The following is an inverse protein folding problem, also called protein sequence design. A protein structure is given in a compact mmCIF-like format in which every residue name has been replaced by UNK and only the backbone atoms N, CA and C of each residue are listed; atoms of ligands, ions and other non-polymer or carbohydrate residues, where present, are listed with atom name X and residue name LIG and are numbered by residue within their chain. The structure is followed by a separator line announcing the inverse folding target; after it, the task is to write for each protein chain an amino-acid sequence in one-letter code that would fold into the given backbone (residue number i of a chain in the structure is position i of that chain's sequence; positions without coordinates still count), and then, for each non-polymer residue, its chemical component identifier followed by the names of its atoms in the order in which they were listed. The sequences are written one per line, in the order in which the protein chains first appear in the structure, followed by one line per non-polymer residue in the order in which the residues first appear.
data_IF_218478322498
#
_entry.id   IF_218478322498
#
_cell.length_a   1.000
_cell.length_b   1.000
_cell.length_c   1.000
_cell.angle_alpha   90.00
_cell.angle_beta   90.00
_cell.angle_gamma   90.00
#
_symmetry.space_group_name_H-M   'P 1'
#
loop_
_entity.id
_entity.type
_entity.pdbx_description
1 polymer ?
#
# COMPACT_ATOMS: atom_id res chain seq x y z
N UNK A 1 -36.56 -0.35 -60.85
CA UNK A 1 -35.41 -0.54 -60.21
C UNK A 1 -35.91 0.51 -58.69
N UNK A 2 -36.34 -0.44 -57.35
CA UNK A 2 -35.77 -1.88 -57.27
C UNK A 2 -34.23 -1.05 -56.62
N UNK A 3 -34.45 -0.92 -55.05
CA UNK A 3 -33.69 -1.25 -54.27
C UNK A 3 -32.57 -0.46 -53.59
N UNK A 4 -33.14 0.76 -52.15
CA UNK A 4 -32.17 1.05 -50.96
C UNK A 4 -33.67 1.07 -49.76
N UNK A 5 -34.33 1.02 -49.29
CA UNK A 5 -35.45 0.96 -48.23
C UNK A 5 -35.35 -0.23 -47.30
N UNK A 6 -34.52 -0.69 -47.29
CA UNK A 6 -34.67 -2.21 -46.56
C UNK A 6 -33.44 -2.62 -45.02
N UNK A 7 -32.62 -1.21 -45.07
CA UNK A 7 -31.61 -1.78 -44.34
C UNK A 7 -31.67 -0.97 -42.71
N UNK A 8 -32.41 0.01 -42.30
CA UNK A 8 -32.41 0.74 -41.43
C UNK A 8 -33.66 0.63 -39.91
N UNK A 9 -34.82 -0.52 -40.89
CA UNK A 9 -35.82 -1.08 -40.09
C UNK A 9 -35.06 -2.23 -39.13
N UNK A 10 -34.24 -2.92 -39.95
CA UNK A 10 -33.53 -4.23 -38.90
C UNK A 10 -32.59 -3.94 -38.07
N UNK A 11 -32.29 -2.85 -37.78
CA UNK A 11 -31.37 -2.50 -36.78
C UNK A 11 -32.03 -2.13 -35.32
N UNK A 12 -33.65 -1.45 -35.46
CA UNK A 12 -33.94 -0.72 -34.27
C UNK A 12 -34.92 -1.58 -33.91
N UNK A 13 -35.27 -2.93 -33.98
CA UNK A 13 -35.90 -4.05 -33.42
C UNK A 13 -34.90 -4.64 -32.58
N UNK A 14 -33.67 -5.51 -33.30
CA UNK A 14 -32.51 -5.81 -32.22
C UNK A 14 -31.72 -5.35 -30.83
N UNK A 15 -32.60 -4.46 -30.50
CA UNK A 15 -32.04 -3.69 -29.53
C UNK A 15 -32.89 -3.15 -27.95
N UNK A 16 -34.09 -3.28 -28.78
CA UNK A 16 -35.61 -3.22 -27.76
C UNK A 16 -35.71 -4.06 -26.56
N UNK A 17 -34.93 -5.65 -26.67
CA UNK A 17 -35.17 -6.26 -25.84
C UNK A 17 -34.10 -6.52 -24.90
N UNK A 18 -33.31 -5.83 -24.39
CA UNK A 18 -31.96 -5.57 -23.09
C UNK A 18 -32.76 -4.47 -22.48
N UNK A 19 -33.18 -5.32 -21.31
CA UNK A 19 -33.80 -4.52 -19.81
C UNK A 19 -32.72 -3.06 -19.79
N UNK A 20 -33.91 -1.73 -19.63
CA UNK A 20 -33.31 -0.21 -18.71
C UNK A 20 -32.16 -1.03 -17.92
N UNK A 21 -31.29 -0.05 -18.58
CA UNK A 21 -30.22 0.05 -17.18
C UNK A 21 -30.84 1.11 -16.18
N UNK A 22 -30.75 0.53 -15.24
CA UNK A 22 -30.93 0.89 -14.07
C UNK A 22 -30.20 2.32 -13.29
N UNK A 23 -30.47 3.42 -13.39
CA UNK A 23 -29.96 4.79 -12.95
C UNK A 23 -29.21 4.33 -11.49
N UNK A 24 -28.32 3.94 -11.81
CA UNK A 24 -27.16 3.95 -10.37
C UNK A 24 -25.92 5.61 -10.56
N UNK A 25 -26.68 6.67 -10.15
CA UNK A 25 -26.05 7.64 -10.20
C UNK A 25 -25.73 7.30 -8.47
N UNK A 26 -25.06 7.56 -8.05
CA UNK A 26 -24.70 8.22 -6.70
C UNK A 26 -22.71 7.72 -6.77
N UNK A 27 -22.46 9.07 -7.15
CA UNK A 27 -20.69 8.83 -6.65
C UNK A 27 -20.58 8.22 -5.56
N UNK A 28 -19.98 6.79 -5.19
CA UNK A 28 -19.13 6.49 -4.17
C UNK A 28 -18.31 7.46 -3.86
N UNK A 29 -18.59 7.85 -2.34
CA UNK A 29 -17.76 8.87 -1.71
C UNK A 29 -16.53 8.20 -1.33
N UNK A 30 -15.34 9.21 -1.40
CA UNK A 30 -14.20 8.16 -1.14
C UNK A 30 -13.95 7.55 0.35
N UNK A 31 -15.10 7.72 1.04
CA UNK A 31 -14.87 7.57 2.32
C UNK A 31 -15.34 5.46 2.22
N UNK A 32 -16.16 5.28 0.82
CA UNK A 32 -17.06 3.94 0.53
C UNK A 32 -15.40 3.59 -0.42
N UNK A 33 -14.83 4.13 -0.79
CA UNK A 33 -13.84 3.58 -1.64
C UNK A 33 -12.64 3.26 -0.71
N UNK A 34 -12.49 3.37 0.09
CA UNK A 34 -11.53 3.10 1.12
C UNK A 34 -12.48 2.23 2.01
N UNK A 35 -13.66 2.35 2.63
CA UNK A 35 -14.28 1.18 3.13
C UNK A 35 -14.14 -0.46 2.16
N UNK A 36 -13.93 -0.49 0.93
CA UNK A 36 -13.44 -1.45 0.30
C UNK A 36 -11.62 -2.64 0.48
N UNK A 37 -10.91 -1.31 1.47
CA UNK A 37 -9.63 -1.51 1.39
C UNK A 37 -9.41 -2.42 2.82
N UNK A 38 -10.04 -1.70 3.45
CA UNK A 38 -10.08 -2.44 4.93
C UNK A 38 -11.40 -2.97 5.16
N UNK A 39 -11.40 -4.29 6.01
CA UNK A 39 -12.80 -4.71 6.50
C UNK A 39 -13.11 -3.83 7.61
N UNK A 40 -14.43 -4.13 7.95
CA UNK A 40 -14.77 -2.97 8.85
C UNK A 40 -14.14 -3.39 10.59
N UNK A 41 -13.42 -4.85 10.61
CA UNK A 41 -12.62 -5.44 11.52
C UNK A 41 -11.26 -4.89 11.13
N UNK A 42 -10.79 -4.78 10.61
CA UNK A 42 -9.51 -3.99 10.68
C UNK A 42 -9.21 -2.29 10.82
N UNK A 43 -10.39 -2.06 9.65
CA UNK A 43 -10.77 -0.56 10.64
C UNK A 43 -10.92 -0.18 11.84
N UNK A 44 -11.63 -0.81 12.76
CA UNK A 44 -12.00 -0.98 14.04
C UNK A 44 -10.65 -1.35 14.91
N UNK A 45 -10.13 -2.40 14.29
CA UNK A 45 -8.31 -2.46 15.03
C UNK A 45 -7.53 -1.45 14.61
N UNK A 46 -7.48 -0.92 13.83
CA UNK A 46 -6.63 0.22 13.44
C UNK A 46 -6.99 1.79 14.29
N UNK A 47 -8.37 2.20 14.51
CA UNK A 47 -9.03 2.54 14.83
C UNK A 47 -8.99 2.62 16.78
N UNK A 48 -8.77 1.45 17.48
CA UNK A 48 -8.51 0.56 18.82
C UNK A 48 -7.48 1.45 19.31
N UNK A 49 -6.44 1.15 17.74
CA UNK A 49 -4.77 0.54 18.12
C UNK A 49 -4.39 2.14 18.08
N UNK A 50 -5.23 3.04 17.43
CA UNK A 50 -4.93 4.89 17.65
C UNK A 50 -5.13 5.30 18.63
N UNK A 51 -6.63 4.96 19.27
CA UNK A 51 -7.22 5.40 20.64
C UNK A 51 -6.05 5.01 21.69
N UNK A 52 -5.34 3.82 21.54
CA UNK A 52 -4.63 2.97 22.50
C UNK A 52 -3.44 4.28 22.46
N UNK A 53 -2.43 4.61 21.21
CA UNK A 53 -1.91 5.44 21.46
C UNK A 53 -2.32 6.80 21.57
N UNK A 54 -2.90 7.42 21.85
CA UNK A 54 -3.63 8.68 22.50
C UNK A 54 -3.64 8.48 23.67
N UNK A 55 -4.12 7.61 24.37
CA UNK A 55 -4.14 7.25 25.88
C UNK A 55 -3.05 6.92 26.34
N UNK A 56 -1.92 6.18 25.51
CA UNK A 56 -0.53 6.11 26.07
C UNK A 56 0.28 7.96 26.11
N UNK A 57 -0.42 8.84 25.14
CA UNK A 57 0.24 9.58 25.20
C UNK A 57 0.34 10.56 26.00
N UNK A 58 -1.21 10.56 26.82
CA UNK A 58 -1.92 11.16 27.76
C UNK A 58 -1.60 11.00 29.32
N UNK A 59 -1.33 9.60 29.24
CA UNK A 59 -0.68 8.93 30.49
C UNK A 59 1.30 9.79 30.79
N UNK A 60 1.88 9.59 29.78
CA UNK A 60 3.15 10.52 29.62
C UNK A 60 3.15 11.76 29.94
N UNK A 61 2.17 12.64 29.20
CA UNK A 61 1.79 13.74 29.61
C UNK A 61 1.61 14.05 31.56
N UNK A 62 0.54 13.39 31.79
CA UNK A 62 0.51 13.37 33.44
C UNK A 62 1.99 12.65 33.99
N UNK A 63 2.61 11.91 33.71
CA UNK A 63 3.78 11.59 34.48
C UNK A 63 4.86 12.31 34.76
N UNK A 64 4.75 13.33 33.13
CA UNK A 64 5.86 14.48 33.83
C UNK A 64 5.52 15.78 34.41
N UNK A 65 3.77 15.86 34.41
CA UNK A 65 3.78 16.85 35.18
C UNK A 65 3.96 16.87 36.58
N UNK A 66 3.50 15.52 37.06
CA UNK A 66 4.04 14.85 38.49
C UNK A 66 5.68 15.33 39.07
N UNK A 67 6.51 15.22 37.91
CA UNK A 67 8.02 15.99 38.19
C UNK A 67 8.19 16.99 38.18
N UNK A 68 7.41 18.21 37.55
CA UNK A 68 7.52 19.34 37.64
C UNK A 68 7.54 19.96 38.92
N UNK A 69 6.58 19.96 39.80
CA UNK A 69 6.60 20.19 41.17
C UNK A 69 7.47 20.80 41.88
N UNK A 70 7.34 22.29 41.32
CA UNK A 70 8.27 23.44 41.84
C UNK A 70 9.21 23.30 43.03
N UNK A 71 10.47 23.51 43.12
CA UNK A 71 11.78 23.82 43.79
C UNK A 71 11.45 25.03 44.36
N UNK A 72 11.18 25.52 45.48
CA UNK A 72 11.35 26.70 46.31
C UNK A 72 12.78 26.79 46.77
N UNK A 73 13.49 27.30 45.80
CA UNK A 73 14.98 28.17 46.67
C UNK A 73 14.71 29.12 47.55
N UNK A 74 14.45 28.69 48.86
CA UNK A 74 15.18 29.69 49.68
C UNK A 74 15.51 28.28 50.73
N UNK A 75 16.46 28.23 51.54
CA UNK A 75 17.02 28.70 52.81
C UNK A 75 18.62 27.58 53.28
N UNK A 76 19.24 28.46 53.29
CA UNK A 76 20.74 27.92 54.14
C UNK A 76 19.95 28.23 55.58
N UNK A 77 20.32 27.46 56.26
CA UNK A 77 20.76 27.12 57.53
C UNK A 77 20.27 25.99 58.71
N UNK A 78 20.88 24.65 59.15
CA UNK A 78 21.17 24.24 60.62
C UNK A 78 20.49 23.21 60.43
N UNK A 79 21.27 22.61 61.06
CA UNK A 79 21.28 21.25 62.28
C UNK A 79 20.34 20.09 62.10
N UNK A 80 21.36 18.64 61.97
CA UNK A 80 20.57 17.58 61.94
C UNK A 80 19.16 16.74 62.14
N UNK A 81 18.40 15.87 62.26
CA UNK A 81 18.21 14.96 63.10
C UNK A 81 17.59 13.66 62.03
N UNK A 82 17.87 12.54 62.32
CA UNK A 82 17.63 11.29 61.67
C UNK A 82 16.20 11.11 61.64
N UNK A 83 15.76 10.43 60.58
CA UNK A 83 14.44 9.96 60.05
C UNK A 83 14.03 8.99 59.19
N UNK A 84 14.58 7.47 59.19
CA UNK A 84 14.42 6.70 58.10
C UNK A 84 13.14 6.88 57.32
N UNK A 85 13.39 6.30 56.16
CA UNK A 85 11.96 5.71 55.31
C UNK A 85 12.23 4.50 54.42
N UNK A 86 11.59 3.41 55.24
CA UNK A 86 11.55 1.64 54.42
C UNK A 86 11.07 1.87 53.14
N UNK A 87 11.27 2.14 52.20
CA UNK A 87 11.24 2.25 51.00
C UNK A 87 12.43 1.84 49.48
N UNK A 88 12.78 0.90 49.55
CA UNK A 88 14.15 -0.43 48.93
C UNK A 88 14.34 -1.16 48.99
N UNK A 89 13.18 -2.16 49.44
CA UNK A 89 13.41 -3.59 49.54
C UNK A 89 12.68 -4.28 48.33
N UNK A 90 11.46 -3.81 47.83
CA UNK A 90 10.79 -4.78 47.05
C UNK A 90 11.20 -4.07 45.50
N UNK A 91 11.75 -2.87 45.36
CA UNK A 91 12.24 -2.41 44.26
C UNK A 91 13.71 -2.65 43.85
N UNK A 92 14.32 -3.31 44.36
CA UNK A 92 15.74 -4.65 44.52
C UNK A 92 15.41 -5.89 44.31
N UNK A 93 14.33 -6.19 44.67
CA UNK A 93 14.05 -7.80 44.70
C UNK A 93 13.77 -7.78 43.34
N UNK A 94 13.00 -7.18 43.00
CA UNK A 94 12.10 -7.45 41.46
C UNK A 94 13.18 -7.35 40.43
N UNK A 95 14.22 -6.25 40.58
CA UNK A 95 15.20 -6.19 39.68
C UNK A 95 16.10 -7.56 39.95
N UNK A 96 16.51 -8.17 40.90
CA UNK A 96 17.25 -9.34 40.88
C UNK A 96 16.66 -10.56 40.63
N UNK A 97 15.00 -10.64 40.63
CA UNK A 97 14.21 -12.31 39.84
C UNK A 97 14.51 -11.69 38.52
N UNK A 98 14.16 -10.58 37.67
CA UNK A 98 14.29 -10.43 36.47
C UNK A 98 15.97 -10.58 35.82
N UNK A 99 17.00 -10.45 36.55
CA UNK A 99 18.16 -10.85 36.03
C UNK A 99 18.51 -12.53 35.93
N UNK A 100 17.92 -12.95 37.35
CA UNK A 100 18.39 -14.40 37.36
C UNK A 100 17.21 -14.89 36.46
N UNK A 101 16.18 -14.79 36.30
CA UNK A 101 15.58 -15.16 34.95
C UNK A 101 16.70 -15.04 33.15
N UNK A 102 16.61 -14.36 33.04
CA UNK A 102 17.35 -13.99 31.93
C UNK A 102 18.65 -15.37 31.80
N UNK A 103 19.01 -15.51 32.85
CA UNK A 103 20.64 -16.62 33.30
C UNK A 103 20.03 -17.72 32.73
N UNK A 104 19.20 -18.38 33.31
CA UNK A 104 18.60 -19.63 33.02
C UNK A 104 18.04 -20.21 31.85
N UNK A 105 17.97 -18.83 30.72
CA UNK A 105 17.86 -19.22 29.58
C UNK A 105 18.70 -19.40 28.76
N UNK A 106 20.04 -18.96 28.64
CA UNK A 106 21.00 -19.23 28.25
C UNK A 106 22.06 -19.97 28.41
N UNK A 107 21.63 -21.30 29.26
CA UNK A 107 22.68 -22.37 30.18
C UNK A 107 21.65 -23.60 29.65
N UNK A 108 20.73 -23.37 28.64
CA UNK A 108 19.81 -24.37 28.81
C UNK A 108 20.46 -25.26 27.32
N UNK A 109 21.26 -25.07 26.45
CA UNK A 109 21.53 -25.79 25.18
C UNK A 109 23.16 -26.58 24.90
N UNK A 110 22.99 -27.56 26.28
CA UNK A 110 24.09 -28.41 26.22
C UNK A 110 23.70 -29.70 26.48
N UNK A 111 23.04 -30.97 25.88
CA UNK A 111 22.78 -32.05 25.80
C UNK A 111 24.37 -32.92 25.00
N UNK A 112 24.47 -33.74 26.21
CA UNK A 112 26.11 -34.39 25.90
C UNK A 112 25.39 -35.80 25.12
N UNK A 113 25.84 -36.06 23.88
CA UNK A 113 25.16 -37.14 23.21
C UNK A 113 27.08 -37.71 22.53
N UNK A 114 27.94 -38.53 23.39
CA UNK A 114 28.69 -39.49 23.33
C UNK A 114 28.02 -40.86 22.80
N UNK A 115 28.48 -41.24 21.53
CA UNK A 115 29.20 -42.56 21.67
C UNK A 115 29.68 -42.18 20.26
N UNK A 116 30.39 -43.46 20.45
CA UNK A 116 31.86 -43.73 18.93
C UNK A 116 31.53 -44.42 17.77
N UNK A 117 31.97 -44.42 16.94
CA UNK A 117 32.59 -45.41 15.98
C UNK A 117 32.48 -45.23 14.92
N UNK A 118 33.97 -45.74 13.99
CA UNK A 118 34.16 -46.00 12.69
C UNK A 118 35.02 -44.71 11.47
N UNK A 119 36.18 -45.14 11.06
CA UNK A 119 36.80 -44.86 10.21
C UNK A 119 35.59 -44.88 8.73
N UNK A 120 36.08 -43.62 8.40
CA UNK A 120 36.77 -43.74 6.76
C UNK A 120 37.38 -42.09 6.34
N UNK A 121 38.29 -42.52 5.67
CA UNK A 121 39.24 -41.77 4.93
C UNK A 121 38.77 -41.49 3.84
N UNK A 122 38.42 -40.06 3.56
CA UNK A 122 37.84 -39.61 2.39
C UNK A 122 38.08 -38.40 1.90
N UNK A 123 39.03 -37.77 0.84
CA UNK A 123 39.64 -36.68 0.56
C UNK A 123 38.52 -35.35 0.22
N UNK A 124 38.61 -34.67 0.99
CA UNK A 124 37.78 -33.34 0.58
C UNK A 124 38.97 -32.32 -0.07
N UNK A 125 38.28 -32.17 -1.23
CA UNK A 125 39.00 -31.26 -1.81
C UNK A 125 38.47 -29.53 -1.16
N UNK A 126 39.95 -28.75 -1.14
CA UNK A 126 40.01 -27.15 -0.98
C UNK A 126 38.72 -26.21 -1.41
N UNK A 127 37.63 -25.93 -1.09
CA UNK A 127 36.66 -24.58 -1.79
C UNK A 127 36.62 -23.55 -0.59
N UNK A 128 37.72 -22.97 -0.06
CA UNK A 128 37.22 -21.86 0.90
C UNK A 128 37.01 -20.65 -0.36
N UNK A 129 35.63 -20.57 -0.09
CA UNK A 129 34.85 -19.30 -0.96
C UNK A 129 34.63 -18.19 0.30
N UNK A 130 35.24 -17.69 0.34
CA UNK A 130 35.56 -16.87 1.65
C UNK A 130 34.13 -15.42 1.41
N UNK A 131 33.26 -15.78 1.73
CA UNK A 131 32.29 -15.04 2.10
C UNK A 131 32.51 -14.04 1.99
N UNK A 132 32.62 -13.13 1.33
CA UNK A 132 33.14 -11.43 1.36
C UNK A 132 31.76 -10.90 2.06
N UNK A 133 32.11 -10.78 2.89
CA UNK A 133 31.22 -9.45 3.74
C UNK A 133 30.79 -8.85 3.18
N UNK A 134 29.57 -7.91 2.96
CA UNK A 134 29.42 -7.03 2.06
C UNK A 134 29.74 -6.16 2.59
N UNK A 135 30.80 -5.23 2.14
CA UNK A 135 31.47 -3.92 3.01
C UNK A 135 30.40 -2.95 3.07
N UNK A 136 29.35 -2.95 3.90
CA UNK A 136 28.91 -1.41 4.00
C UNK A 136 30.04 -0.48 3.18
N UNK A 137 29.71 0.31 1.74
CA UNK A 137 30.21 1.35 1.95
C UNK A 137 29.61 2.66 2.26
N UNK A 138 31.00 3.32 3.15
CA UNK A 138 30.59 4.60 3.81
C UNK A 138 29.69 5.15 3.57
N UNK A 139 28.62 5.34 4.36
CA UNK A 139 27.33 6.38 4.04
C UNK A 139 27.35 7.63 4.37
N UNK A 140 27.68 8.79 3.21
CA UNK A 140 28.16 10.01 3.40
C UNK A 140 26.56 10.39 4.06
N UNK A 141 26.96 11.81 5.20
CA UNK A 141 26.31 13.10 5.65
C UNK A 141 25.79 13.76 4.32
N UNK A 142 24.46 14.03 4.81
CA UNK A 142 23.97 15.25 4.09
C UNK A 142 23.62 16.36 5.10
N UNK A 143 24.14 17.46 5.04
CA UNK A 143 23.90 18.75 5.76
C UNK A 143 22.72 19.74 5.78
N UNK A 144 22.50 20.34 6.90
CA UNK A 144 20.72 20.96 6.46
C UNK A 144 21.48 22.58 5.96
N UNK A 145 20.81 22.67 5.16
CA UNK A 145 20.84 24.24 4.01
C UNK A 145 21.72 23.60 2.63
N UNK A 146 22.17 22.38 2.54
CA UNK A 146 22.88 21.99 1.29
C UNK A 146 22.44 21.37 0.41
N UNK A 147 22.27 21.54 -0.72
CA UNK A 147 22.07 20.63 -2.51
C UNK A 147 22.83 19.41 -2.05
N UNK A 148 22.09 18.31 -2.29
CA UNK A 148 22.40 17.09 -2.37
C UNK A 148 22.25 16.35 -3.94
N UNK A 149 22.84 15.56 -4.20
CA UNK A 149 22.77 14.75 -5.32
C UNK A 149 23.33 13.24 -5.25
N UNK A 150 21.82 12.40 -5.71
CA UNK A 150 22.27 10.75 -5.72
C UNK A 150 22.36 10.42 -6.61
N UNK A 151 23.91 9.82 -7.11
CA UNK A 151 23.71 9.04 -8.42
C UNK A 151 22.16 7.43 -8.00
N UNK A 152 22.92 6.30 -8.95
CA UNK A 152 21.88 5.32 -9.06
C UNK A 152 22.70 4.46 -7.51
N UNK A 153 21.95 3.82 -6.96
CA UNK A 153 22.29 2.83 -5.84
C UNK A 153 23.25 3.57 -5.12
N UNK A 154 23.09 5.12 -5.06
CA UNK A 154 23.86 5.61 -3.83
C UNK A 154 22.59 6.08 -2.45
N UNK A 155 23.37 6.21 -1.57
CA UNK A 155 22.71 6.38 -0.24
C UNK A 155 23.68 7.20 0.68
N UNK A 156 22.51 8.03 1.27
CA UNK A 156 23.08 9.21 2.46
C UNK A 156 22.52 9.17 3.70
N UNK A 157 22.83 9.73 4.76
CA UNK A 157 22.25 9.52 5.99
C UNK A 157 22.20 10.93 6.28
N UNK A 158 20.68 11.57 7.06
CA UNK A 158 20.38 13.18 7.04
C UNK A 158 19.83 12.86 8.69
N UNK A 159 19.82 11.88 9.35
CA UNK A 159 19.82 11.78 10.48
C UNK A 159 20.26 10.54 11.03
N UNK A 160 20.55 9.91 12.19
CA UNK A 160 21.03 8.85 12.70
C UNK A 160 20.12 7.70 12.45
N UNK A 161 18.99 7.78 12.54
CA UNK A 161 17.94 6.86 12.24
C UNK A 161 17.23 7.08 10.43
N UNK A 162 17.73 8.33 10.38
CA UNK A 162 17.08 8.37 8.49
C UNK A 162 18.27 8.30 7.60
N UNK A 163 17.65 7.28 6.46
CA UNK A 163 18.68 6.99 5.47
C UNK A 163 17.96 7.87 4.34
N UNK A 164 18.79 8.14 3.34
CA UNK A 164 17.99 8.38 1.76
C UNK A 164 18.84 7.68 1.11
N UNK A 165 18.10 6.82 0.18
CA UNK A 165 18.88 6.52 -0.92
C UNK A 165 18.09 6.13 -2.18
N UNK A 166 18.91 6.25 -3.30
CA UNK A 166 18.16 6.59 -4.80
C UNK A 166 18.37 5.52 -5.42
N UNK A 167 17.08 5.07 -6.19
CA UNK A 167 17.52 3.90 -7.46
C UNK A 167 17.33 4.10 -8.67
N UNK A 168 17.97 4.91 -8.20
CA UNK A 168 17.99 6.23 -9.96
C UNK A 168 18.70 7.78 -9.49
N UNK A 169 18.52 8.78 -10.99
CA UNK A 169 19.50 9.81 -10.21
C UNK A 169 18.46 10.65 -9.41
N UNK A 170 19.03 11.33 -8.16
CA UNK A 170 17.83 12.18 -7.26
C UNK A 170 18.38 13.27 -6.75
N UNK A 171 18.05 14.83 -7.20
CA UNK A 171 18.55 15.77 -6.46
C UNK A 171 16.96 16.65 -5.50
N UNK A 172 18.03 16.64 -4.29
CA UNK A 172 17.04 17.10 -2.75
C UNK A 172 18.05 18.43 -2.02
N UNK A 173 17.08 18.83 -1.24
CA UNK A 173 17.87 19.99 -0.17
C UNK A 173 17.35 19.41 1.24
N UNK A 174 18.41 19.49 2.45
CA UNK A 174 17.81 19.35 3.42
C UNK A 174 17.63 20.88 4.27
N UNK A 175 16.59 20.83 4.78
CA UNK A 175 16.28 22.40 5.48
C UNK A 175 16.91 22.42 6.23
N UNK A 176 17.16 23.88 6.40
CA UNK A 176 17.98 24.61 7.50
C UNK A 176 17.10 24.32 9.20
N UNK A 177 16.13 23.90 9.41
CA UNK A 177 15.29 23.59 10.16
C UNK A 177 15.34 22.27 10.62
N UNK A 178 16.51 21.52 10.16
CA UNK A 178 16.32 19.63 10.17
C UNK A 178 16.96 19.65 11.44
N UNK A 179 16.27 18.42 11.90
CA UNK A 179 16.73 18.34 14.20
C UNK A 179 16.91 16.88 13.61
N UNK A 180 17.38 16.03 15.20
CA UNK A 180 17.08 14.60 15.46
C UNK A 180 16.43 14.29 15.24
N UNK A 181 15.15 14.82 15.46
CA UNK A 181 13.61 14.41 15.58
C UNK A 181 12.43 14.77 14.67
N UNK A 182 13.37 15.85 14.04
CA UNK A 182 12.06 16.32 12.50
C UNK A 182 13.64 16.60 11.49
N UNK A 183 12.65 15.83 10.26
CA UNK A 183 13.36 16.43 9.26
C UNK A 183 13.06 16.81 8.31
N UNK A 184 13.62 17.81 7.71
CA UNK A 184 12.64 18.88 6.51
C UNK A 184 13.74 18.62 5.29
N UNK A 185 12.86 18.16 3.70
CA UNK A 185 13.47 17.55 2.63
C UNK A 185 12.80 18.56 1.65
N UNK A 186 13.42 18.33 0.68
CA UNK A 186 12.96 19.29 -0.54
C UNK A 186 13.36 18.45 -1.84
N UNK A 187 12.77 17.76 -2.10
CA UNK A 187 13.13 16.80 -3.34
C UNK A 187 12.69 17.64 -4.79
N UNK A 188 13.60 18.09 -5.64
CA UNK A 188 13.49 18.89 -6.43
C UNK A 188 13.53 17.86 -7.91
N UNK A 189 13.97 17.05 -8.15
CA UNK A 189 13.85 15.89 -9.16
C UNK A 189 14.23 14.77 -8.65
N UNK A 190 13.71 13.32 -9.67
CA UNK A 190 14.32 11.63 -9.32
C UNK A 190 13.48 11.25 -8.38
N UNK A 191 14.38 9.99 -7.70
CA UNK A 191 13.24 9.08 -6.75
C UNK A 191 14.25 8.83 -5.73
N UNK A 192 13.96 9.06 -4.25
CA UNK A 192 14.42 8.96 -2.91
C UNK A 192 13.38 7.60 -2.39
N UNK A 193 14.04 6.68 -2.13
CA UNK A 193 13.41 5.82 -1.07
C UNK A 193 13.94 6.30 0.34
N UNK A 194 12.85 6.20 1.15
CA UNK A 194 13.38 7.24 2.62
C UNK A 194 13.02 5.92 3.74
N UNK A 195 13.86 5.73 4.43
CA UNK A 195 14.00 4.73 5.39
C UNK A 195 14.31 5.32 6.94
N UNK A 196 12.81 5.26 7.35
CA UNK A 196 13.49 6.42 8.72
C UNK A 196 12.87 5.42 10.16
N UNK A 197 13.75 5.71 11.38
CA UNK A 197 12.69 4.87 12.53
C UNK A 197 12.89 6.35 13.46
N UNK A 198 11.51 7.04 13.99
CA UNK A 198 11.67 7.79 15.17
C UNK A 198 11.36 9.12 14.85
N UNK A 199 12.31 9.81 13.98
CA UNK A 199 11.90 10.97 13.19
C UNK A 199 10.73 11.83 12.74
N UNK A 200 10.19 12.53 12.76
CA UNK A 200 9.26 13.11 11.76
C UNK A 200 10.06 13.96 10.34
N UNK A 201 9.45 13.16 9.38
CA UNK A 201 9.90 13.24 8.21
C UNK A 201 8.65 14.28 7.26
N UNK A 202 9.35 15.38 6.80
CA UNK A 202 8.28 16.56 5.89
C UNK A 202 9.32 16.47 5.02
N UNK A 203 8.48 15.58 3.88
CA UNK A 203 9.00 15.35 2.14
C UNK A 203 8.43 16.61 1.27
N UNK A 204 8.54 17.84 1.32
CA UNK A 204 8.53 19.05 -0.36
C UNK A 204 8.74 18.64 -1.06
N UNK A 205 7.49 18.78 -2.33
CA UNK A 205 8.15 18.72 -4.08
C UNK A 205 7.12 19.89 -4.33
N UNK A 206 7.30 20.25 -5.38
CA UNK A 206 6.54 20.99 -6.69
C UNK A 206 5.29 20.70 -6.23
N UNK A 207 5.04 19.54 -6.20
CA UNK A 207 3.31 18.97 -5.95
C UNK A 207 3.06 18.89 -4.60
N UNK A 208 3.33 19.27 -3.45
CA UNK A 208 2.58 18.60 -2.46
C UNK A 208 3.78 18.93 -1.14
N UNK A 209 3.32 17.90 0.11
CA UNK A 209 3.70 17.85 1.10
C UNK A 209 3.75 15.99 1.25
N UNK A 210 4.89 15.49 1.33
CA UNK A 210 4.87 14.27 2.31
C UNK A 210 4.83 14.33 3.33
N UNK A 211 4.30 13.59 4.59
CA UNK A 211 4.67 13.76 6.01
C UNK A 211 4.37 12.33 6.26
N UNK A 212 5.81 11.95 6.99
CA UNK A 212 5.53 10.49 7.92
C UNK A 212 5.52 11.15 9.35
N UNK A 213 4.99 11.08 9.97
CA UNK A 213 4.68 11.28 11.61
C UNK A 213 5.70 10.23 12.26
N UNK A 214 6.29 10.42 13.56
CA UNK A 214 6.93 9.84 13.95
C UNK A 214 6.53 8.04 14.02
N UNK A 215 7.48 7.36 14.17
CA UNK A 215 7.13 5.96 13.89
C UNK A 215 8.07 5.35 12.97
N UNK A 216 8.23 3.95 12.43
CA UNK A 216 9.23 3.21 11.08
C UNK A 216 8.23 3.16 10.08
N UNK A 217 9.62 4.01 8.94
CA UNK A 217 8.89 4.34 7.53
C UNK A 217 9.32 3.60 6.39
N UNK A 218 9.20 3.33 5.58
CA UNK A 218 10.17 2.96 4.52
C UNK A 218 8.93 3.23 3.31
N UNK A 219 9.30 4.61 2.38
CA UNK A 219 8.32 4.79 1.73
C UNK A 219 9.28 5.18 0.22
N UNK A 220 8.63 5.14 -0.95
CA UNK A 220 9.54 5.78 -1.79
C UNK A 220 8.41 6.85 -2.98
N UNK A 221 9.01 7.89 -2.79
CA UNK A 221 8.65 9.40 -3.87
C UNK A 221 9.52 9.55 -5.31
N UNK A 222 8.60 9.83 -5.79
CA UNK A 222 9.31 9.80 -7.33
C UNK A 222 8.46 11.20 -7.70
N UNK A 223 9.51 12.14 -8.24
CA UNK A 223 9.36 13.38 -8.47
C UNK A 223 9.35 13.63 -9.98
N UNK A 224 8.67 13.58 -11.04
CA UNK A 224 9.14 14.06 -12.36
C UNK A 224 8.35 15.29 -12.78
N UNK A 225 9.51 16.44 -12.79
CA UNK A 225 9.97 17.74 -13.02
C UNK A 225 8.98 18.43 -13.93
N UNK A 226 9.32 17.51 -15.35
CA UNK A 226 8.80 18.08 -16.50
C UNK A 226 7.59 17.44 -16.76
N UNK A 227 7.29 16.89 -16.59
CA UNK A 227 5.61 16.15 -15.94
C UNK A 227 5.00 16.66 -14.77
N UNK A 228 5.53 17.25 -13.77
CA UNK A 228 5.20 17.57 -12.76
C UNK A 228 3.69 16.36 -12.06
N UNK A 229 4.56 15.78 -12.08
CA UNK A 229 3.90 14.29 -11.43
C UNK A 229 4.86 13.46 -10.67
N UNK A 230 4.04 13.25 -9.05
CA UNK A 230 4.41 12.75 -8.09
C UNK A 230 3.69 11.35 -7.69
N UNK A 231 4.81 10.68 -7.82
CA UNK A 231 4.69 9.36 -7.14
C UNK A 231 4.95 8.45 -5.52
N UNK A 232 3.82 8.06 -5.37
CA UNK A 232 4.32 7.59 -4.11
C UNK A 232 4.25 6.40 -3.81
N UNK A 233 5.19 5.29 -3.25
CA UNK A 233 5.04 4.10 -2.68
C UNK A 233 5.37 4.00 -1.24
N UNK A 234 3.98 3.12 -0.37
CA UNK A 234 4.45 2.89 0.79
C UNK A 234 4.70 1.73 1.04
N UNK A 235 6.11 1.12 1.30
CA UNK A 235 6.30 0.08 1.48
C UNK A 235 6.49 -0.26 2.99
N UNK A 236 6.24 0.18 4.04
CA UNK A 236 5.88 0.22 5.12
C UNK A 236 5.53 1.36 6.01
N UNK A 237 4.44 1.15 7.12
CA UNK A 237 4.03 2.49 7.83
C UNK A 237 3.33 3.22 7.22
N UNK A 238 2.91 4.16 7.49
CA UNK A 238 1.86 5.68 6.64
C UNK A 238 2.67 6.76 7.13
N UNK A 239 2.28 7.44 5.47
CA UNK A 239 2.59 8.68 5.11
C UNK A 239 1.04 9.28 4.68
N UNK A 240 1.02 10.68 5.55
CA UNK A 240 0.23 11.60 4.94
C UNK A 240 0.47 12.34 3.57
N UNK A 241 -0.10 12.36 2.44
CA UNK A 241 0.43 14.03 1.25
C UNK A 241 -1.11 14.50 1.74
N UNK A 242 -0.12 15.55 1.74
CA UNK A 242 -0.35 16.90 1.85
C UNK A 242 -0.80 17.76 0.54
N UNK A 243 -1.62 17.66 -0.41
CA UNK A 243 -1.92 18.29 -1.84
C UNK A 243 -1.70 20.04 -1.59
N UNK A 244 -1.47 20.69 -2.43
CA UNK A 244 -1.44 22.58 -3.02
C UNK A 244 -2.79 23.45 -2.38
N UNK A 245 -3.53 22.71 -2.88
CA UNK A 245 -5.25 22.43 -2.19
C UNK A 245 -5.62 22.87 -0.78
N UNK A 246 -4.49 21.95 0.36
CA UNK A 246 -4.70 21.25 1.50
C UNK A 246 -5.72 20.00 1.70
N UNK A 247 -5.60 19.41 0.68
CA UNK A 247 -6.77 18.33 0.71
C UNK A 247 -5.41 17.09 0.98
N UNK A 248 -6.08 16.60 2.20
CA UNK A 248 -4.61 15.55 2.61
C UNK A 248 -5.57 13.69 2.40
N UNK A 249 -4.64 13.05 2.15
CA UNK A 249 -4.62 11.63 2.15
C UNK A 249 -3.88 11.33 2.70
N UNK A 250 -3.92 9.74 3.49
CA UNK A 250 -3.70 8.84 4.21
C UNK A 250 -3.35 7.85 3.44
N UNK A 251 -2.41 7.22 3.21
CA UNK A 251 -1.29 6.21 2.46
C UNK A 251 -0.65 5.28 3.93
N UNK A 252 -1.60 3.95 3.79
CA UNK A 252 -0.69 3.21 4.70
C UNK A 252 0.32 1.91 4.09
N UNK A 253 0.70 0.89 4.92
CA UNK A 253 1.71 -0.05 3.73
C UNK A 253 1.34 -0.79 2.67
N UNK A 254 2.00 -0.66 1.33
CA UNK A 254 1.45 -1.53 0.16
C UNK A 254 0.63 -0.27 -0.78
N UNK A 255 0.42 1.09 -0.20
CA UNK A 255 -0.49 2.04 -1.05
C UNK A 255 0.60 2.37 -2.03
N UNK A 256 0.04 3.02 -3.05
CA UNK A 256 0.27 3.66 -4.36
C UNK A 256 -0.41 4.69 -4.92
N UNK A 257 0.19 6.05 -5.32
CA UNK A 257 -0.73 7.29 -5.15
C UNK A 257 0.16 7.71 -6.34
N UNK A 258 -0.53 8.20 -7.44
CA UNK A 258 0.15 9.21 -8.29
C UNK A 258 -0.95 10.65 -8.01
N UNK A 259 -0.12 11.65 -8.18
CA UNK A 259 -0.70 13.16 -8.50
C UNK A 259 0.41 13.47 -9.28
N UNK A 260 -0.92 14.29 -10.27
CA UNK A 260 -0.63 14.87 -11.63
C UNK A 260 -1.06 16.48 -11.02
N UNK A 261 0.52 17.60 -10.89
CA UNK A 261 0.20 18.74 -10.55
C UNK A 261 -0.36 19.51 -11.97
N UNK A 262 -1.81 20.29 -11.72
CA UNK A 262 -1.95 20.80 -12.65
C UNK A 262 -2.35 20.45 -13.92
N UNK A 263 -3.80 20.40 -14.33
CA UNK A 263 -4.36 21.37 -15.32
C UNK A 263 -5.79 21.95 -14.05
N UNK A 264 -5.26 23.35 -13.64
CA UNK A 264 -6.05 24.42 -13.36
C UNK A 264 -6.42 24.77 -14.89
N UNK A 265 -7.96 24.23 -15.44
CA UNK A 265 -7.94 25.01 -17.00
C UNK A 265 -8.40 25.90 -16.32
N UNK A 266 -7.73 27.39 -17.01
CA UNK A 266 -8.14 28.30 -16.92
C UNK A 266 -8.92 28.80 -18.13
N UNK A 267 -10.35 28.30 -18.29
CA UNK A 267 -11.69 28.89 -18.39
C UNK A 267 -12.59 28.68 -17.70
N UNK A 268 -13.01 29.31 -16.96
CA UNK A 268 -14.35 29.98 -16.44
C UNK A 268 -14.20 31.29 -15.95
N UNK A 269 -14.45 32.00 -16.87
CA UNK A 269 -15.04 33.62 -16.80
C UNK A 269 -15.46 34.06 -17.59
N UNK A 270 -17.15 34.00 -17.41
CA UNK A 270 -18.08 34.99 -17.91
C UNK A 270 -19.33 33.82 -18.17
N UNK A 271 -20.60 33.78 -17.58
CA UNK A 271 -22.03 33.54 -18.05
C UNK A 271 -22.52 34.91 -19.34
N UNK A 272 -22.24 34.97 -20.67
CA UNK A 272 -23.55 35.48 -21.10
C UNK A 272 -24.84 35.17 -21.45
N UNK A 273 -25.37 35.87 -21.24
CA UNK A 273 -26.98 36.58 -20.94
C UNK A 273 -27.24 35.50 -22.44
N UNK A 274 -28.64 35.13 -22.05
CA UNK A 274 -29.49 34.50 -23.10
C UNK A 274 -29.83 35.63 -24.05
N UNK A 275 -30.00 35.79 -24.93
CA UNK A 275 -30.60 36.79 -26.49
C UNK A 275 -31.76 36.39 -27.39
N UNK A 276 -32.11 36.15 -27.10
CA UNK A 276 -33.16 35.32 -28.17
C UNK A 276 -33.30 36.51 -29.10
N UNK A 277 -32.98 36.36 -30.82
CA UNK A 277 -33.62 37.27 -31.68
C UNK A 277 -33.24 36.90 -32.92
N UNK A 278 -34.42 36.18 -34.31
CA UNK A 278 -33.58 36.91 -35.15
C UNK A 278 -33.36 36.11 -36.72
N UNK A 279 -34.12 35.20 -37.46
CA UNK A 279 -34.34 34.98 -38.65
C UNK A 279 -33.44 35.94 -39.66
N UNK A 280 -33.03 35.94 -40.41
CA UNK A 280 -33.14 35.90 -42.03
C UNK A 280 -32.11 35.08 -42.92
N UNK A 281 -32.27 34.97 -44.18
CA UNK A 281 -31.40 34.32 -45.08
C UNK A 281 -30.63 35.11 -46.13
N UNK A 282 -29.03 34.44 -46.49
CA UNK A 282 -28.84 34.86 -48.08
C UNK A 282 -27.96 33.42 -47.73
N UNK A 283 -28.23 32.76 -49.24
CA UNK A 283 -28.33 32.86 -50.35
C UNK A 283 -27.21 32.76 -51.00
N UNK A 284 -26.54 32.17 -51.71
CA UNK A 284 -25.72 31.89 -52.72
C UNK A 284 -23.15 31.99 -52.08
N UNK A 285 -23.63 30.65 -52.56
CA UNK A 285 -21.87 30.65 -53.25
C UNK A 285 -21.65 28.81 -53.49
N UNK A 286 -21.18 28.77 -54.57
CA UNK A 286 -20.84 27.54 -55.29
C UNK A 286 -19.66 26.97 -55.08
N UNK A 287 -19.05 25.35 -55.82
CA UNK A 287 -18.54 24.62 -55.36
C UNK A 287 -17.28 24.95 -55.48
N UNK A 288 -16.23 24.08 -54.12
CA UNK A 288 -14.96 24.13 -55.12
C UNK A 288 -14.36 22.35 -54.86
N UNK A 289 -14.72 22.02 -55.91
CA UNK A 289 -14.08 20.02 -55.99
C UNK A 289 -12.38 20.20 -55.62
N UNK A 290 -12.10 20.14 -54.64
CA UNK A 290 -10.60 19.41 -55.06
C UNK A 290 -10.35 17.97 -54.04
N UNK A 291 -9.70 16.77 -55.06
CA UNK A 291 -8.53 15.94 -54.28
C UNK A 291 -9.12 15.11 -53.19
N UNK A 292 -10.16 14.18 -53.73
CA UNK A 292 -9.85 12.84 -53.02
C UNK A 292 -8.46 12.38 -52.62
N UNK A 293 -8.15 12.39 -51.22
CA UNK A 293 -6.84 11.45 -51.35
C UNK A 293 -7.28 10.64 -50.06
N UNK A 294 -8.05 9.82 -50.75
CA UNK A 294 -8.40 8.48 -49.56
C UNK A 294 -7.10 7.47 -49.54
N UNK A 295 -6.53 8.24 -48.60
CA UNK A 295 -5.29 6.93 -48.31
C UNK A 295 -5.98 5.61 -47.39
N UNK A 296 -6.84 5.27 -47.89
CA UNK A 296 -6.36 3.72 -47.37
C UNK A 296 -5.60 3.30 -46.76
N UNK A 297 -5.45 3.29 -45.29
CA UNK A 297 -4.50 2.82 -44.37
C UNK A 297 -5.40 1.35 -44.21
N UNK A 298 -4.62 0.88 -44.69
CA UNK A 298 -4.42 -0.88 -44.87
C UNK A 298 -4.70 -1.30 -44.06
N UNK A 299 -5.73 -2.02 -43.44
CA UNK A 299 -5.75 -2.50 -42.35
C UNK A 299 -4.88 -3.32 -41.99
N UNK A 300 -3.84 -3.13 -40.74
CA UNK A 300 -3.00 -4.19 -40.04
C UNK A 300 -3.64 -4.89 -39.13
N UNK A 301 -3.82 -5.78 -39.51
CA UNK A 301 -5.05 -7.40 -38.45
C UNK A 301 -3.96 -6.77 -37.14
N UNK A 302 -4.99 -6.53 -36.27
CA UNK A 302 -4.58 -6.46 -34.78
C UNK A 302 -4.02 -7.22 -34.28
N UNK A 303 -2.01 -7.03 -34.01
CA UNK A 303 -1.44 -8.43 -32.99
C UNK A 303 -2.32 -8.96 -32.18
N UNK A 304 -1.83 -10.55 -32.03
CA UNK A 304 -2.14 -11.29 -31.02
C UNK A 304 -2.01 -10.55 -29.90
N UNK A 305 -2.91 -10.10 -29.03
CA UNK A 305 -2.43 -9.57 -27.87
C UNK A 305 -2.12 -10.84 -26.83
N UNK A 306 -0.87 -10.24 -26.53
CA UNK A 306 0.13 -11.36 -25.14
C UNK A 306 -0.37 -11.24 -23.75
N UNK A 307 -0.25 -12.38 -23.36
CA UNK A 307 -0.52 -12.08 -22.08
C UNK A 307 -0.16 -11.20 -21.02
N UNK A 308 1.10 -10.66 -21.21
CA UNK A 308 1.89 -10.13 -20.27
C UNK A 308 1.15 -8.93 -20.75
N UNK A 309 0.92 -8.39 -22.06
CA UNK A 309 0.53 -6.63 -22.64
C UNK A 309 -0.81 -6.28 -22.25
N UNK A 310 -1.45 -7.66 -21.76
CA UNK A 310 -2.89 -7.38 -21.17
C UNK A 310 -2.19 -7.16 -19.61
N UNK A 311 -1.78 -8.24 -19.25
CA UNK A 311 -1.31 -7.66 -17.66
C UNK A 311 -1.04 -6.46 -17.67
N UNK A 312 -0.28 -5.78 -18.28
CA UNK A 312 0.92 -4.55 -17.72
C UNK A 312 -0.44 -3.37 -18.20
N UNK A 313 -1.54 -3.92 -19.19
CA UNK A 313 -3.12 -2.97 -19.82
C UNK A 313 -3.69 -2.75 -18.42
N UNK A 314 -3.68 -3.90 -17.81
CA UNK A 314 -4.75 -3.91 -16.39
C UNK A 314 -4.10 -2.80 -15.45
N UNK A 315 -2.67 -3.50 -15.13
CA UNK A 315 -1.99 -2.64 -14.11
C UNK A 315 -1.99 -1.25 -14.02
N UNK A 316 -1.84 -0.39 -15.66
CA UNK A 316 -1.49 0.89 -15.61
C UNK A 316 -3.45 1.42 -15.72
N UNK A 317 -4.43 0.57 -15.87
CA UNK A 317 -5.25 0.87 -15.42
C UNK A 317 -5.86 0.84 -14.20
N UNK A 318 -5.38 -0.07 -13.27
CA UNK A 318 -5.35 0.18 -11.64
C UNK A 318 -4.47 1.55 -11.23
N UNK A 319 -3.72 1.44 -12.02
CA UNK A 319 -2.81 2.82 -11.54
C UNK A 319 -3.24 4.29 -11.62
N UNK A 320 -4.32 4.23 -12.43
CA UNK A 320 -4.55 5.50 -13.11
C UNK A 320 -6.16 5.21 -12.52
N UNK A 321 -6.37 4.52 -11.18
CA UNK A 321 -8.06 4.33 -10.85
C UNK A 321 -9.08 4.14 -11.78
N UNK A 322 -8.72 3.57 -12.86
CA UNK A 322 -9.86 3.06 -13.73
C UNK A 322 -10.07 2.10 -13.59
N UNK A 323 -10.86 1.52 -12.34
CA UNK A 323 -11.01 -0.07 -11.43
C UNK A 323 -11.45 -0.64 -12.81
N UNK A 324 -12.96 -0.38 -13.32
CA UNK A 324 -13.71 -0.71 -14.67
C UNK A 324 -12.99 -0.95 -15.86
N UNK A 325 -12.04 -0.57 -16.24
CA UNK A 325 -11.30 -0.57 -17.27
C UNK A 325 -10.04 -1.81 -17.24
N UNK A 326 -9.67 -2.21 -15.98
CA UNK A 326 -8.70 -2.80 -15.62
C UNK A 326 -9.84 -4.23 -15.17
N UNK A 327 -10.78 -4.28 -14.64
CA UNK A 327 -11.40 -5.90 -14.49
C UNK A 327 -11.68 -6.37 -15.45
N UNK A 328 -12.15 -5.35 -16.71
CA UNK A 328 -12.45 -5.68 -18.48
C UNK A 328 -11.24 -6.43 -18.47
N UNK A 329 -9.88 -6.03 -18.63
CA UNK A 329 -8.75 -6.23 -19.36
C UNK A 329 -8.54 -7.69 -18.34
N UNK A 330 -8.44 -7.76 -17.07
CA UNK A 330 -8.32 -9.03 -16.56
C UNK A 330 -8.79 -10.18 -16.51
N UNK A 331 -10.65 -9.94 -16.57
CA UNK A 331 -11.14 -11.15 -17.13
C UNK A 331 -11.39 -11.08 -18.96
N UNK A 332 -10.51 -10.36 -19.82
CA UNK A 332 -9.77 -10.56 -20.79
C UNK A 332 -8.90 -11.53 -20.83
N UNK A 333 -7.65 -11.03 -20.35
CA UNK A 333 -6.71 -12.05 -19.65
C UNK A 333 -6.87 -13.41 -19.48
N UNK A 334 -7.56 -13.70 -18.70
CA UNK A 334 -8.05 -14.81 -17.85
C UNK A 334 -9.05 -15.19 -19.16
N UNK A 335 -9.58 -15.41 -20.13
CA UNK A 335 -10.63 -15.70 -21.55
C UNK A 335 -9.28 -16.63 -22.59
N UNK A 336 -8.65 -15.38 -22.62
CA UNK A 336 -7.85 -15.56 -23.66
C UNK A 336 -6.45 -16.66 -23.15
N UNK A 337 -5.78 -16.53 -21.87
CA UNK A 337 -4.69 -17.33 -21.91
C UNK A 337 -4.58 -17.66 -20.51
N UNK A 338 -5.83 -18.52 -20.17
CA UNK A 338 -6.02 -19.31 -18.91
C UNK A 338 -5.08 -20.07 -17.93
N UNK A 339 -4.18 -20.69 -19.35
CA UNK A 339 -2.89 -21.41 -18.38
C UNK A 339 -1.79 -20.86 -18.56
N UNK A 340 -1.79 -19.12 -18.47
CA UNK A 340 -0.47 -18.45 -18.83
C UNK A 340 -0.25 -18.08 -17.64
N UNK A 341 0.94 -17.70 -16.96
CA UNK A 341 1.64 -17.62 -15.76
C UNK A 341 0.70 -16.16 -15.68
N UNK A 342 0.63 -15.10 -16.56
CA UNK A 342 -0.43 -13.75 -16.05
C UNK A 342 -1.25 -14.02 -16.54
N UNK A 343 -2.18 -15.06 -16.75
CA UNK A 343 -3.65 -15.60 -16.67
C UNK A 343 -3.67 -16.51 -15.07
N UNK A 344 -2.96 -16.64 -14.55
CA UNK A 344 -3.15 -17.32 -13.78
C UNK A 344 -2.96 -16.30 -12.03
N UNK A 345 -2.15 -15.40 -12.45
CA UNK A 345 -1.98 -14.05 -11.79
C UNK A 345 -3.09 -13.26 -11.65
N UNK A 346 -3.76 -13.42 -13.23
CA UNK A 346 -5.03 -12.35 -12.80
C UNK A 346 -6.05 -12.77 -12.00
N UNK A 347 -6.25 -14.30 -12.19
CA UNK A 347 -7.03 -14.89 -11.13
C UNK A 347 -7.01 -13.93 -9.60
N UNK A 348 -6.08 -14.12 -9.06
CA UNK A 348 -5.86 -13.46 -7.93
C UNK A 348 -6.05 -12.33 -7.68
N UNK A 349 -5.47 -11.53 -8.66
CA UNK A 349 -5.68 -9.86 -8.57
C UNK A 349 -7.71 -9.67 -9.23
N UNK A 350 -8.37 -10.12 -10.16
CA UNK A 350 -9.38 -10.33 -10.19
C UNK A 350 -10.45 -10.88 -9.16
N UNK A 351 -10.10 -11.57 -8.30
CA UNK A 351 -10.49 -12.23 -7.38
C UNK A 351 -11.15 -10.89 -6.19
N UNK A 352 -9.48 -10.11 -5.62
CA UNK A 352 -9.19 -9.04 -4.97
C UNK A 352 -10.20 -8.13 -5.05
N UNK A 353 -10.15 -7.83 -6.58
CA UNK A 353 -10.81 -7.02 -7.23
C UNK A 353 -12.44 -6.59 -6.98
N UNK A 354 -13.10 -8.08 -7.28
CA UNK A 354 -14.44 -8.03 -6.83
C UNK A 354 -14.67 -8.46 -5.49
N UNK A 355 -13.77 -8.85 -4.19
CA UNK A 355 -14.17 -8.89 -2.70
C UNK A 355 -14.04 -7.52 -2.78
N UNK A 356 -13.34 -6.35 -2.79
CA UNK A 356 -13.13 -5.30 -2.55
C UNK A 356 -14.89 -4.48 -3.29
N UNK A 357 -15.40 -4.94 -3.95
CA UNK A 357 -16.29 -4.48 -4.53
C UNK A 357 -17.83 -5.26 -4.39
N UNK A 358 -17.74 -5.86 -3.10
CA UNK A 358 -19.26 -6.63 -2.47
C UNK A 358 -19.28 -7.92 -3.60
N UNK A 359 -18.17 -8.29 -4.35
CA UNK A 359 -18.75 -9.30 -5.40
C UNK A 359 -17.91 -10.66 -5.08
N UNK A 360 -18.33 -10.73 -3.70
CA UNK A 360 -18.17 -11.69 -3.14
C UNK A 360 -18.04 -13.26 -3.39
N UNK A 361 -19.07 -13.88 -4.23
CA UNK A 361 -19.38 -14.78 -4.69
C UNK A 361 -18.75 -15.30 -6.25
N UNK A 362 -18.28 -13.79 -6.99
CA UNK A 362 -17.54 -13.78 -8.53
C UNK A 362 -15.80 -14.01 -7.30
N UNK A 363 -15.69 -13.32 -6.41
CA UNK A 363 -14.37 -13.27 -5.90
C UNK A 363 -13.94 -14.62 -5.43
N UNK A 364 -14.69 -15.35 -4.84
CA UNK A 364 -14.69 -16.81 -4.16
C UNK A 364 -14.83 -18.05 -5.37
N UNK A 365 -15.14 -17.30 -6.75
CA UNK A 365 -15.23 -18.23 -8.03
C UNK A 365 -13.22 -18.05 -8.24
N UNK A 366 -12.94 -16.65 -8.48
CA UNK A 366 -11.79 -17.05 -9.09
C UNK A 366 -10.57 -17.41 -8.38
N UNK A 367 -10.39 -17.31 -6.75
CA UNK A 367 -9.68 -17.43 -5.51
C UNK A 367 -9.47 -19.25 -5.97
N UNK A 368 -11.03 -20.04 -5.68
CA UNK A 368 -11.00 -21.49 -5.75
C UNK A 368 -10.32 -21.87 -7.23
N UNK A 369 -10.57 -20.97 -8.52
CA UNK A 369 -10.12 -21.46 -9.89
C UNK A 369 -8.15 -20.97 -9.61
N UNK A 370 -8.15 -20.27 -9.04
CA UNK A 370 -6.39 -20.33 -9.06
C UNK A 370 -5.69 -21.41 -7.89
N UNK A 371 -6.69 -21.62 -7.14
CA UNK A 371 -6.70 -23.12 -5.87
C UNK A 371 -6.26 -24.29 -6.20
N UNK A 372 -7.09 -24.64 -7.68
CA UNK A 372 -7.35 -25.74 -8.69
C UNK A 372 -6.46 -25.82 -9.92
N UNK A 373 -5.75 -24.63 -10.02
CA UNK A 373 -4.81 -24.98 -11.09
C UNK A 373 -3.57 -25.92 -10.84
N UNK A 374 -3.33 -26.08 -12.04
CA UNK A 374 -2.02 -26.82 -11.54
C UNK A 374 -0.79 -26.14 -11.83
N UNK A 375 0.36 -26.64 -11.40
CA UNK A 375 1.92 -25.84 -11.31
C UNK A 375 1.92 -24.86 -10.41
N UNK A 376 2.80 -24.22 -10.11
CA UNK A 376 3.63 -23.36 -9.21
C UNK A 376 2.44 -22.49 -9.13
N UNK A 377 1.65 -21.98 -7.70
CA UNK A 377 1.05 -21.14 -7.21
C UNK A 377 1.78 -20.27 -6.30
N UNK A 378 2.66 -19.10 -6.46
CA UNK A 378 2.90 -17.98 -5.92
C UNK A 378 2.03 -17.21 -4.64
N UNK A 379 0.90 -17.44 -5.40
CA UNK A 379 0.23 -16.42 -4.33
C UNK A 379 -1.09 -17.74 -3.69
N UNK A 380 -0.41 -18.31 -3.67
CA UNK A 380 -1.59 -19.55 -2.94
C UNK A 380 -2.04 -18.94 -1.54
N UNK A 381 -1.10 -18.73 -1.04
CA UNK A 381 -1.14 -18.15 0.50
C UNK A 381 -2.47 -16.62 0.22
N UNK A 382 -2.61 -15.72 -0.24
CA UNK A 382 -3.28 -14.86 -0.33
C UNK A 382 -4.25 -15.36 -1.14
N UNK A 383 -4.23 -16.60 -2.06
CA UNK A 383 -5.71 -16.91 -2.75
C UNK A 383 -6.43 -17.64 -1.46
N UNK A 384 -5.95 -18.22 -0.89
CA UNK A 384 -6.64 -18.89 0.49
C UNK A 384 -7.17 -18.37 1.29
N UNK A 385 -6.19 -16.61 1.77
CA UNK A 385 -6.91 -15.78 2.75
C UNK A 385 -7.84 -14.90 2.14
N UNK A 386 -7.96 -14.69 0.61
CA UNK A 386 -9.12 -13.82 -0.07
C UNK A 386 -10.40 -14.77 -0.23
N UNK A 387 -10.37 -16.35 -0.18
CA UNK A 387 -10.82 -17.50 -0.41
C UNK A 387 -11.62 -17.40 1.18
N UNK A 388 -10.82 -17.09 2.37
CA UNK A 388 -11.77 -17.54 4.01
C UNK A 388 -12.40 -15.84 4.11
N UNK A 389 -12.18 -14.95 3.55
CA UNK A 389 -12.66 -13.72 3.50
C UNK A 389 -13.93 -13.45 2.47
N UNK A 390 -14.14 -14.45 1.31
CA UNK A 390 -15.21 -14.47 0.75
C UNK A 390 -16.19 -15.35 1.35
N UNK A 391 -15.94 -16.37 1.88
CA UNK A 391 -16.92 -16.73 2.73
C UNK A 391 -17.00 -16.95 4.23
N UNK A 392 -16.50 -16.32 4.41
CA UNK A 392 -17.01 -15.02 5.93
C UNK A 392 -18.10 -13.95 5.78
N UNK A 393 -17.58 -13.12 4.08
CA UNK A 393 -18.84 -12.33 3.87
C UNK A 393 -19.98 -13.45 2.84
N UNK A 394 -20.01 -14.59 2.61
CA UNK A 394 -21.03 -14.86 1.96
C UNK A 394 -21.66 -16.16 3.38
N UNK A 395 -21.49 -16.00 5.02
CA UNK A 395 -22.03 -16.48 6.22
C UNK A 395 -21.98 -18.28 5.84
N UNK A 396 -20.35 -18.83 5.15
CA UNK A 396 -20.48 -20.24 5.01
C UNK A 396 -19.75 -20.57 6.05
N UNK A 397 -20.01 -20.69 7.40
CA UNK A 397 -19.56 -20.97 8.32
C UNK A 397 -19.05 -22.36 8.37
N UNK A 398 -19.53 -23.21 7.80
CA UNK A 398 -18.47 -25.01 7.82
C UNK A 398 -18.06 -24.83 6.92
N UNK A 399 -17.79 -24.31 5.49
CA UNK A 399 -16.81 -24.14 4.57
C UNK A 399 -15.51 -22.94 4.91
N UNK A 400 -15.98 -21.56 6.05
CA UNK A 400 -14.90 -21.12 6.43
C UNK A 400 -14.26 -21.85 7.42
N UNK A 401 -14.75 -22.43 8.53
CA UNK A 401 -13.93 -23.57 9.57
C UNK A 401 -13.19 -24.28 8.69
N UNK A 402 -13.26 -25.12 7.43
CA UNK A 402 -12.39 -25.94 7.04
C UNK A 402 -11.06 -25.09 6.12
N UNK A 403 -11.70 -24.12 5.60
CA UNK A 403 -10.53 -23.07 5.10
C UNK A 403 -9.66 -22.46 6.05
N UNK A 404 -10.34 -21.82 7.14
CA UNK A 404 -8.82 -21.59 8.30
C UNK A 404 -8.20 -22.47 8.83
N UNK A 405 -8.56 -23.72 9.22
CA UNK A 405 -7.87 -24.79 9.25
C UNK A 405 -6.78 -25.66 8.10
N UNK A 406 -7.26 -25.70 6.89
CA UNK A 406 -6.38 -26.10 5.71
C UNK A 406 -5.39 -24.48 5.35
N UNK A 407 -5.75 -23.39 5.94
CA UNK A 407 -4.77 -22.46 5.59
C UNK A 407 -3.53 -22.20 6.85
N UNK A 408 -3.98 -22.54 8.32
CA UNK A 408 -2.86 -22.84 9.67
C UNK A 408 -2.25 -23.87 9.10
N UNK A 409 -2.87 -24.78 8.43
CA UNK A 409 -1.97 -26.52 8.35
C UNK A 409 -1.07 -25.98 7.68
N UNK A 410 -1.14 -25.08 6.57
CA UNK A 410 -0.44 -24.72 5.34
C UNK A 410 0.77 -23.62 5.67
N UNK A 411 0.54 -22.89 6.16
CA UNK A 411 0.77 -21.14 6.17
C UNK A 411 1.05 -21.05 7.78
N UNK A 412 1.53 -21.62 8.54
CA UNK A 412 1.71 -21.69 10.24
C UNK A 412 2.42 -20.29 10.82
N UNK A 413 3.50 -19.50 9.74
CA UNK A 413 4.19 -18.61 9.95
C UNK A 413 3.57 -17.58 9.24
N UNK A 414 2.23 -17.28 8.89
CA UNK A 414 1.71 -16.53 8.15
C UNK A 414 1.44 -15.40 9.18
N UNK A 415 1.36 -14.28 8.67
CA UNK A 415 0.89 -12.46 9.21
C UNK A 415 -0.67 -12.82 9.81
N UNK A 416 -1.51 -13.69 8.47
CA UNK A 416 -2.73 -13.91 9.32
C UNK A 416 -3.15 -14.38 10.05
N UNK A 417 -2.92 -15.77 10.74
CA UNK A 417 -2.94 -16.68 11.85
C UNK A 417 -3.33 -16.02 12.82
N UNK A 418 -3.36 -15.01 13.45
CA UNK A 418 -3.94 -14.67 15.07
C UNK A 418 -5.18 -13.82 14.57
N UNK A 419 -5.30 -13.61 13.58
CA UNK A 419 -6.74 -12.71 12.99
C UNK A 419 -7.70 -14.17 12.42
N UNK A 420 -7.45 -15.29 12.16
CA UNK A 420 -8.25 -16.33 11.66
C UNK A 420 -8.28 -17.34 13.03
N UNK A 421 -7.58 -17.59 14.17
CA UNK A 421 -7.75 -17.77 15.33
C UNK A 421 -8.72 -17.55 15.91
N UNK A 422 -9.03 -15.95 15.89
CA UNK A 422 -10.28 -15.43 16.44
C UNK A 422 -11.49 -15.43 15.56
N UNK A 423 -11.24 -15.84 14.48
CA UNK A 423 -12.27 -16.04 13.81
C UNK A 423 -13.04 -17.33 13.71
N UNK A 424 -12.02 -18.25 14.31
CA UNK A 424 -12.26 -19.45 14.57
C UNK A 424 -13.21 -19.84 16.08
N UNK A 425 -12.57 -19.19 16.81
CA UNK A 425 -13.40 -19.01 17.89
C UNK A 425 -14.80 -18.56 18.49
N UNK A 426 -15.05 -17.58 17.35
CA UNK A 426 -16.33 -17.01 17.09
C UNK A 426 -17.43 -18.07 16.60
N UNK A 427 -16.84 -18.89 15.46
CA UNK A 427 -17.68 -19.87 15.11
C UNK A 427 -17.73 -20.48 15.82
N UNK A 428 -17.06 -21.31 16.66
CA UNK A 428 -16.94 -22.89 17.71
C UNK A 428 -18.06 -21.85 18.51
N UNK A 429 -18.12 -20.64 19.08
CA UNK A 429 -18.93 -20.03 19.88
C UNK A 429 -20.40 -19.96 19.47
N UNK A 430 -20.66 -19.75 18.35
CA UNK A 430 -21.91 -19.48 17.63
C UNK A 430 -22.92 -20.54 17.75
N UNK A 431 -22.06 -22.25 17.62
CA UNK A 431 -22.91 -23.55 17.92
C UNK A 431 -23.19 -24.06 19.10
N UNK A 432 -22.65 -23.00 20.03
CA UNK A 432 -23.17 -23.56 21.44
C UNK A 432 -24.47 -23.21 22.17
N UNK A 433 -24.82 -22.14 21.35
CA UNK A 433 -25.95 -21.15 21.80
C UNK A 433 -27.21 -22.15 21.40
N UNK A 434 -27.92 -23.18 22.32
CA UNK A 434 -29.29 -24.31 22.59
C UNK A 434 -30.42 -24.06 22.02
#
# INVERSE_FOLDING_TARGET
MSGREGMEGALAEAFSGLGRPGSFGDELSDDELLAGLFDPDERAALEAHAAALETADSELIEAERVEGGQVDETSEAATGRAVGGRISWLAAMVVCVLALGALAVVLGSHELGSDAGARSQVATPATGAAMTSAHERPVSWAHPGERHELGRDDCRRVAEDVRLCSPQTASFRVGEGSSATAIELELESGTLELEGSGAAIELRTAAGRVIQREGVGRFRVSFDREHRRLLIEVIRGEVELEARDGERVTLGAGAHLGVEVGVVSPDFADPVAIVEAGSEAAENAEPVETAKSAVTKAGRAPEPETPDALLAAAQRELAGGRRQDALRLYRRLIDLHPDSEAGRTARVSLGRMLLAGGEHRGALAEFDAYLGARGKQPLAEEARYGRIRCLRALDRGDELAEAIADFQARHPASLHRDRLARWQGELEGAGDEP
#
